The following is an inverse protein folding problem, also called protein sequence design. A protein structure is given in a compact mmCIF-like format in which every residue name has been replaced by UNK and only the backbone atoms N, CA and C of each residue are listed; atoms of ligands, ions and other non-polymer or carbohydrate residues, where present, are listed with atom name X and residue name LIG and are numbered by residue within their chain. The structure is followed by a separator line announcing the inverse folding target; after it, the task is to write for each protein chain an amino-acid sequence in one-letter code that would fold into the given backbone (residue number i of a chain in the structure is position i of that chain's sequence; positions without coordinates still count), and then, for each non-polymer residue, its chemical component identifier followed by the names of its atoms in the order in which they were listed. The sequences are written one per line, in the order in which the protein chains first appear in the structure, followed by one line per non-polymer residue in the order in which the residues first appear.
data_IF_985273287765
#
_entry.id   IF_985273287765
#
_cell.length_a   1.000
_cell.length_b   1.000
_cell.length_c   1.000
_cell.angle_alpha   90.00
_cell.angle_beta   90.00
_cell.angle_gamma   90.00
#
_symmetry.space_group_name_H-M   'P 1'
#
loop_
_entity.id
_entity.type
_entity.pdbx_description
1 polymer ?
#
# COMPACT_ATOMS: atom_id res chain seq x y z
N UNK A 1 16.51 14.88 -2.14
CA UNK A 1 16.04 14.10 -0.82
C UNK A 1 15.35 13.51 -0.59
N UNK A 2 15.08 12.38 -0.43
CA UNK A 2 13.65 11.62 -0.39
C UNK A 2 13.87 11.16 1.28
N UNK A 3 12.07 11.45 1.76
CA UNK A 3 12.26 11.42 3.43
C UNK A 3 10.89 10.55 3.18
N UNK A 4 10.84 9.38 4.51
CA UNK A 4 9.92 8.70 4.86
C UNK A 4 8.92 9.07 6.14
N UNK A 5 7.57 9.57 5.64
CA UNK A 5 6.41 10.07 7.05
C UNK A 5 6.52 8.34 7.13
N UNK A 6 5.98 7.83 8.59
CA UNK A 6 5.14 6.21 8.84
C UNK A 6 4.42 7.01 10.16
N UNK A 7 3.21 7.27 9.66
CA UNK A 7 2.01 7.75 10.43
C UNK A 7 0.63 7.26 10.78
N UNK A 8 0.56 7.10 12.11
CA UNK A 8 -1.36 7.28 12.22
C UNK A 8 -1.44 8.21 11.48
N UNK A 9 -3.12 7.41 11.36
CA UNK A 9 -3.85 8.75 10.86
C UNK A 9 -4.28 9.72 11.86
N UNK A 10 -4.01 9.91 13.17
CA UNK A 10 -4.07 11.41 14.40
C UNK A 10 -2.97 12.14 14.15
N UNK A 11 -1.59 11.14 13.66
CA UNK A 11 -0.81 12.19 12.89
C UNK A 11 -0.06 12.83 11.73
N UNK A 12 -1.60 12.18 11.28
CA UNK A 12 -0.98 13.26 9.56
C UNK A 12 -1.73 14.87 9.84
N UNK A 13 -0.81 15.36 9.54
CA UNK A 13 -1.65 17.30 9.16
C UNK A 13 -2.87 17.21 7.70
N UNK A 14 -3.74 17.91 8.27
CA UNK A 14 -4.59 18.45 7.15
C UNK A 14 -3.82 18.04 5.51
N UNK A 15 -2.77 18.56 5.42
CA UNK A 15 -1.95 18.69 4.13
C UNK A 15 -1.58 17.23 3.80
N UNK A 16 -1.47 16.68 4.71
CA UNK A 16 -0.76 15.56 4.62
C UNK A 16 -1.77 14.48 4.22
N UNK A 17 -2.79 14.40 4.60
CA UNK A 17 -4.32 13.81 4.49
C UNK A 17 -4.50 14.31 3.01
N UNK A 18 -4.69 15.47 2.90
CA UNK A 18 -4.68 16.15 1.21
C UNK A 18 -4.31 15.37 -0.09
N UNK A 19 -3.20 15.50 0.35
CA UNK A 19 -1.82 14.84 -0.63
C UNK A 19 -1.98 13.27 -0.61
N UNK A 20 -2.74 12.73 0.30
CA UNK A 20 -2.89 11.22 0.50
C UNK A 20 -3.97 11.09 -0.40
N UNK A 21 -4.89 11.76 0.18
CA UNK A 21 -5.90 11.38 -0.33
C UNK A 21 -6.95 12.07 -2.27
N UNK A 22 -5.33 12.99 -2.69
CA UNK A 22 -5.78 13.23 -4.03
C UNK A 22 -4.95 12.65 -4.68
N UNK A 23 -3.58 12.05 -4.34
CA UNK A 23 -2.58 11.33 -5.04
C UNK A 23 -3.60 9.63 -5.28
N UNK A 24 -4.16 9.08 -4.20
CA UNK A 24 -5.15 8.15 -4.55
C UNK A 24 -5.92 8.15 -5.57
N UNK A 25 -6.95 9.50 -5.10
CA UNK A 25 -8.58 9.57 -6.63
C UNK A 25 -7.59 9.61 -7.94
N UNK A 26 -6.72 10.47 -7.81
CA UNK A 26 -5.95 10.49 -8.94
C UNK A 26 -5.55 9.25 -10.06
N UNK A 27 -5.10 8.44 -9.17
CA UNK A 27 -4.53 7.60 -9.83
C UNK A 27 -5.82 6.09 -9.74
N UNK A 28 -6.26 5.66 -8.53
CA UNK A 28 -7.03 5.24 -8.61
C UNK A 28 -8.46 5.13 -9.28
N UNK A 29 -8.84 6.07 -9.12
CA UNK A 29 -10.39 6.82 -9.84
C UNK A 29 -10.42 6.82 -10.89
N UNK A 30 -9.17 8.43 -11.36
CA UNK A 30 -9.17 9.31 -12.43
C UNK A 30 -8.11 8.19 -13.54
N UNK A 31 -7.24 8.08 -13.24
CA UNK A 31 -6.27 7.57 -14.06
C UNK A 31 -6.96 5.82 -14.43
N UNK A 32 -7.33 4.78 -13.75
CA UNK A 32 -8.00 3.70 -13.97
C UNK A 32 -9.32 3.85 -14.67
N UNK A 33 -9.88 4.96 -14.42
CA UNK A 33 -11.61 4.76 -15.21
C UNK A 33 -12.12 3.90 -13.92
N UNK A 34 -11.91 3.95 -12.22
CA UNK A 34 -12.69 3.04 -11.70
C UNK A 34 -13.61 3.87 -10.98
N UNK A 35 -14.81 3.31 -10.78
CA UNK A 35 -15.82 4.19 -10.19
C UNK A 35 -15.90 3.45 -8.95
N UNK A 36 -14.95 3.62 -7.24
CA UNK A 36 -15.42 3.27 -6.55
C UNK A 36 -15.18 4.10 -5.50
N UNK A 37 -15.71 3.57 -4.40
CA UNK A 37 -15.26 4.60 -2.93
C UNK A 37 -13.44 4.45 -2.08
N UNK A 38 -12.91 5.23 -3.27
CA UNK A 38 -11.52 5.12 -2.42
C UNK A 38 -11.09 5.37 -0.78
N UNK A 39 -12.26 5.91 -0.19
CA UNK A 39 -12.71 6.66 0.77
C UNK A 39 -13.56 5.70 1.56
N UNK A 40 -12.78 4.77 2.22
CA UNK A 40 -13.84 3.02 2.41
C UNK A 40 -13.75 3.21 4.36
N UNK A 41 -13.34 4.31 4.57
CA UNK A 41 -13.50 4.38 6.17
C UNK A 41 -12.59 3.60 7.11
N UNK A 42 -11.52 2.99 6.43
CA UNK A 42 -10.59 2.01 6.89
C UNK A 42 -9.13 3.15 7.16
N UNK A 43 -9.35 4.62 7.03
CA UNK A 43 -7.90 5.06 6.67
C UNK A 43 -7.76 5.61 8.44
N UNK A 44 -8.35 5.42 9.11
CA UNK A 44 -8.50 6.20 11.18
C UNK A 44 -7.95 4.87 11.26
N UNK A 45 -7.97 4.06 10.89
CA UNK A 45 -7.24 2.67 11.50
C UNK A 45 -6.10 2.28 11.04
N UNK A 46 -5.62 2.98 9.74
CA UNK A 46 -4.36 2.43 8.79
C UNK A 46 -3.50 3.31 9.74
N UNK A 47 -1.83 2.67 9.82
CA UNK A 47 -0.49 3.50 9.29
C UNK A 47 -0.56 3.65 7.90
N UNK A 48 0.20 4.86 7.93
CA UNK A 48 0.41 5.26 6.79
C UNK A 48 1.97 5.14 5.94
N UNK A 49 2.19 4.72 5.21
CA UNK A 49 3.69 5.18 4.43
C UNK A 49 3.97 6.23 2.99
N UNK A 50 4.46 7.13 3.80
CA UNK A 50 4.59 8.64 2.37
C UNK A 50 5.68 8.20 2.09
N UNK A 51 5.79 8.38 1.16
CA UNK A 51 7.43 8.53 0.73
C UNK A 51 7.74 10.73 0.12
N UNK A 52 8.08 11.11 0.98
CA UNK A 52 8.44 12.81 0.08
C UNK A 52 9.41 13.21 -0.68
N UNK A 53 9.45 13.95 -1.57
CA UNK A 53 10.15 14.76 -1.99
C UNK A 53 10.45 15.79 -0.88
N UNK A 54 11.76 16.10 -0.55
CA UNK A 54 11.88 17.50 0.65
C UNK A 54 11.84 18.54 -0.04
N UNK A 55 12.56 18.54 -1.19
CA UNK A 55 12.24 19.69 -1.99
C UNK A 55 11.44 20.34 -2.49
N UNK A 56 10.22 19.67 -2.85
CA UNK A 56 8.76 20.24 -3.51
C UNK A 56 7.63 19.90 -2.60
N UNK A 57 8.51 19.35 -1.11
CA UNK A 57 7.12 18.92 -0.20
C UNK A 57 6.04 17.99 -0.91
N UNK A 58 6.49 17.25 -1.70
CA UNK A 58 5.59 16.29 -2.82
C UNK A 58 5.31 14.88 -2.10
N UNK A 59 4.16 14.65 -2.30
CA UNK A 59 4.36 13.23 -2.30
C UNK A 59 4.19 12.09 -3.29
N UNK A 60 5.66 11.71 -3.36
CA UNK A 60 6.04 10.36 -4.26
C UNK A 60 5.88 9.09 -4.30
N UNK A 61 5.26 8.43 -3.44
CA UNK A 61 4.64 6.98 -3.15
C UNK A 61 3.80 7.37 -2.13
N UNK A 62 3.19 6.33 -1.77
CA UNK A 62 2.32 5.73 -0.47
C UNK A 62 1.34 4.63 -0.02
N UNK A 63 1.68 4.33 0.92
CA UNK A 63 0.50 3.31 0.80
C UNK A 63 0.04 3.16 2.70
N UNK A 64 -0.82 2.13 2.34
CA UNK A 64 -1.46 2.03 4.11
C UNK A 64 -0.92 0.63 4.57
N UNK A 65 -1.19 0.37 5.49
CA UNK A 65 -1.12 -1.10 6.38
C UNK A 65 -2.26 -0.86 7.56
N UNK A 66 -2.71 -1.89 6.77
CA UNK A 66 -4.20 -2.23 7.65
C UNK A 66 -3.80 -3.59 9.32
N UNK A 67 -3.92 -3.03 10.45
CA UNK A 67 -3.77 -3.89 11.55
C UNK A 67 -4.63 -5.64 10.99
N UNK A 68 -4.13 -6.35 11.80
CA UNK A 68 -4.81 -7.66 11.88
C UNK A 68 -6.07 -7.85 11.62
N UNK A 69 -7.51 -8.58 11.45
CA UNK A 69 -8.46 -8.36 11.86
C UNK A 69 -9.11 -6.93 11.29
N UNK A 70 -8.83 -6.72 10.65
CA UNK A 70 -9.58 -5.65 9.49
C UNK A 70 -10.34 -6.13 8.22
N UNK A 71 -9.08 -6.03 7.25
CA UNK A 71 -10.22 -7.04 6.03
C UNK A 71 -9.96 -8.43 5.79
N UNK A 72 -8.83 -8.49 6.72
CA UNK A 72 -8.11 -9.83 6.62
C UNK A 72 -8.38 -10.14 8.08
N UNK A 73 -7.68 -11.34 8.47
CA UNK A 73 -7.37 -11.88 9.74
C UNK A 73 -5.80 -11.27 9.64
N UNK A 74 -5.01 -11.53 8.98
CA UNK A 74 -3.56 -10.80 8.83
C UNK A 74 -3.14 -9.34 8.54
N UNK A 75 -2.37 -9.29 9.09
CA UNK A 75 -2.19 -7.46 8.67
C UNK A 75 -2.06 -7.36 7.18
N UNK A 76 -2.32 -6.51 6.57
CA UNK A 76 -2.48 -6.08 4.79
C UNK A 76 -1.88 -5.10 4.51
N UNK A 77 -1.33 -4.58 3.18
CA UNK A 77 -0.91 -3.68 2.47
C UNK A 77 -1.80 -2.89 1.22
N UNK A 78 -2.29 -2.10 1.37
CA UNK A 78 -2.91 -1.68 0.40
C UNK A 78 -3.00 -0.32 0.03
N UNK A 79 -3.76 0.16 -0.91
CA UNK A 79 -3.58 1.52 -1.57
C UNK A 79 -2.24 1.85 -1.80
N UNK A 80 -1.74 0.95 -2.88
CA UNK A 80 0.00 0.77 -2.87
C UNK A 80 -0.29 2.08 -4.40
N UNK A 81 0.55 3.10 -4.34
CA UNK A 81 1.13 3.94 -5.51
C UNK A 81 1.74 4.81 -5.45
N UNK A 82 2.14 5.28 -6.82
CA UNK A 82 3.75 5.82 -7.02
C UNK A 82 2.62 7.19 -7.78
N UNK A 83 3.12 8.20 -7.65
CA UNK A 83 2.77 9.62 -8.20
C UNK A 83 3.41 9.02 -9.63
N UNK A 84 2.82 9.72 -11.05
CA UNK A 84 2.78 9.09 -12.79
C UNK A 84 4.07 10.33 -13.00
N UNK A 85 4.59 10.83 -12.33
CA UNK A 85 5.55 11.67 -12.67
C UNK A 85 6.68 10.82 -11.77
N UNK A 86 6.71 10.06 -10.89
CA UNK A 86 7.51 9.35 -10.20
C UNK A 86 7.86 7.66 -10.45
N UNK A 87 7.11 7.39 -11.38
CA UNK A 87 7.36 6.29 -12.07
C UNK A 87 8.45 5.60 -13.01
N UNK A 88 8.51 4.56 -12.36
CA UNK A 88 10.15 3.70 -13.35
C UNK A 88 11.09 4.01 -12.81
N UNK A 89 10.89 4.43 -11.28
CA UNK A 89 12.07 4.63 -10.77
C UNK A 89 12.40 3.63 -9.66
N UNK A 90 11.72 2.58 -9.00
CA UNK A 90 11.86 1.90 -8.28
C UNK A 90 11.15 2.05 -7.18
N UNK A 91 10.35 2.82 -6.92
CA UNK A 91 10.04 3.67 -5.83
C UNK A 91 8.85 2.79 -5.38
N UNK A 92 8.32 2.10 -6.06
CA UNK A 92 6.70 0.62 -5.59
C UNK A 92 7.89 -0.38 -4.84
N UNK A 93 8.77 -0.69 -5.03
CA UNK A 93 9.95 -1.59 -4.49
C UNK A 93 10.35 -0.95 -3.38
N UNK A 94 10.99 0.10 -3.36
CA UNK A 94 11.29 0.59 -1.87
C UNK A 94 10.34 1.06 -0.97
N UNK A 95 9.11 1.22 -1.28
CA UNK A 95 8.02 1.41 -0.63
C UNK A 95 7.59 0.16 -0.23
N UNK A 96 7.31 -0.94 -0.76
CA UNK A 96 7.01 -1.62 -0.26
C UNK A 96 7.64 -2.89 1.09
N UNK A 97 9.26 -2.64 0.26
CA UNK A 97 9.94 -3.11 1.20
C UNK A 97 10.43 -2.64 2.54
N UNK A 98 10.18 -1.37 2.63
CA UNK A 98 9.90 -0.49 3.91
C UNK A 98 8.58 -0.91 4.75
N UNK A 99 7.53 -0.70 3.84
CA UNK A 99 6.29 -1.38 5.00
C UNK A 99 6.48 -2.78 5.02
N UNK A 100 7.02 -3.91 4.70
CA UNK A 100 7.56 -5.31 4.84
C UNK A 100 8.13 -4.96 5.97
N UNK A 101 8.92 -4.49 5.97
CA UNK A 101 9.67 -4.76 6.94
C UNK A 101 9.56 -4.24 8.26
N UNK A 102 8.99 -2.80 8.35
CA UNK A 102 7.74 -2.41 9.76
C UNK A 102 7.47 -3.85 9.93
N UNK A 103 6.59 -3.87 9.08
CA UNK A 103 5.64 -4.99 9.61
C UNK A 103 6.01 -6.35 10.21
N UNK A 104 7.21 -6.59 9.77
CA UNK A 104 7.85 -7.94 10.38
C UNK A 104 8.59 -7.56 11.49
N UNK A 105 9.53 -6.59 11.73
CA UNK A 105 10.17 -5.75 12.87
C UNK A 105 9.49 -5.25 13.56
N UNK A 106 8.95 -4.18 13.61
CA UNK A 106 7.98 -3.75 14.78
C UNK A 106 6.55 -4.49 14.82
N UNK A 107 5.92 -4.63 13.91
CA UNK A 107 4.26 -4.86 14.38
C UNK A 107 4.82 -6.51 15.06
N UNK A 108 5.69 -7.83 14.35
CA UNK A 108 5.96 -8.73 14.34
C UNK A 108 4.61 -9.93 14.12
N UNK A 109 4.30 -9.55 13.01
CA UNK A 109 3.12 -9.90 12.03
C UNK A 109 3.81 -11.64 11.66
N UNK A 110 2.96 -12.80 11.58
CA UNK A 110 3.48 -13.77 11.27
C UNK A 110 3.30 -14.07 9.67
N UNK A 111 2.18 -12.89 9.12
CA UNK A 111 1.77 -13.11 7.83
C UNK A 111 1.73 -11.62 7.30
N UNK A 112 1.75 -11.58 6.60
CA UNK A 112 0.98 -10.07 5.54
C UNK A 112 0.31 -10.84 3.95
N UNK A 113 -0.75 -10.15 4.24
CA UNK A 113 -1.74 -10.32 3.04
C UNK A 113 -2.53 -9.34 1.87
N UNK A 114 -2.44 -9.16 0.88
CA UNK A 114 -2.75 -7.78 -0.07
C UNK A 114 -3.69 -8.74 -0.96
N UNK A 115 -4.33 -7.93 -1.53
CA UNK A 115 -5.40 -8.12 -2.31
C UNK A 115 -4.65 -7.41 -3.74
N UNK A 116 -3.77 -8.20 -4.77
CA UNK A 116 -3.18 -7.12 -6.07
C UNK A 116 -3.86 -7.64 -7.30
N UNK A 117 -4.01 -6.39 -8.10
CA UNK A 117 -4.28 -6.41 -8.99
C UNK A 117 -3.27 -7.57 -10.21
N UNK A 118 -3.89 -8.38 -10.78
CA UNK A 118 -3.41 -9.61 -11.75
C UNK A 118 -2.43 -9.29 -12.17
N UNK A 119 -2.38 -8.52 -13.06
CA UNK A 119 -1.30 -7.71 -13.65
C UNK A 119 0.20 -7.41 -13.28
N UNK A 120 0.17 -6.99 -11.89
CA UNK A 120 1.32 -6.74 -11.01
C UNK A 120 1.56 -8.14 -10.10
N UNK A 121 1.37 -9.15 -10.47
CA UNK A 121 1.46 -10.60 -9.34
C UNK A 121 2.85 -10.60 -9.65
N UNK A 122 3.79 -10.82 -10.23
CA UNK A 122 5.17 -10.68 -10.89
C UNK A 122 5.83 -9.51 -10.22
N UNK A 123 5.17 -8.51 -10.08
CA UNK A 123 6.12 -7.78 -8.97
C UNK A 123 6.46 -8.57 -7.79
N UNK A 124 5.01 -8.31 -6.89
CA UNK A 124 4.70 -8.87 -5.87
C UNK A 124 5.81 -10.73 -5.47
N UNK A 125 5.06 -11.39 -6.41
CA UNK A 125 6.13 -12.27 -6.20
C UNK A 125 7.68 -11.95 -6.15
N UNK A 126 8.12 -11.34 -6.40
CA UNK A 126 9.67 -10.84 -6.76
C UNK A 126 9.89 -10.10 -5.34
N UNK A 127 9.14 -9.74 -4.44
CA UNK A 127 9.29 -9.00 -3.59
C UNK A 127 8.72 -10.92 -2.11
N UNK A 128 8.63 -12.01 -2.63
CA UNK A 128 8.18 -12.65 -1.65
C UNK A 128 6.44 -13.24 -1.65
N UNK A 129 5.90 -12.82 -2.46
CA UNK A 129 4.47 -13.17 -1.93
C UNK A 129 4.27 -13.89 -2.69
N UNK A 130 3.00 -14.84 -2.57
CA UNK A 130 2.71 -16.39 -3.08
C UNK A 130 1.23 -16.24 -3.25
N UNK A 131 0.64 -16.35 -4.37
CA UNK A 131 -0.70 -16.07 -4.80
C UNK A 131 -1.37 -17.28 -3.54
N UNK A 132 -2.86 -16.89 -2.94
CA UNK A 132 -3.19 -17.80 -2.17
C UNK A 132 -4.64 -17.91 -2.49
N UNK A 133 -5.12 -17.53 -3.59
CA UNK A 133 -6.47 -17.26 -4.26
C UNK A 133 -6.73 -17.65 -5.87
N UNK A 134 -7.96 -17.85 -5.90
CA UNK A 134 -8.32 -17.62 -7.73
C UNK A 134 -8.68 -16.50 -8.09
N UNK A 135 -8.17 -16.18 -9.23
CA UNK A 135 -8.72 -14.68 -9.84
C UNK A 135 -9.92 -14.25 -9.67
N UNK A 136 -10.04 -12.81 -8.88
CA UNK A 136 -11.55 -12.33 -8.84
C UNK A 136 -11.43 -10.75 -9.39
N UNK A 137 -13.07 -10.38 -9.71
CA UNK A 137 -13.27 -9.28 -9.96
C UNK A 137 -13.51 -8.19 -8.72
N UNK A 138 -12.83 -6.94 -8.78
CA UNK A 138 -12.66 -6.29 -7.78
C UNK A 138 -12.35 -4.91 -8.47
N UNK A 139 -13.90 -4.23 -8.39
CA UNK A 139 -14.09 -3.02 -9.15
C UNK A 139 -13.68 -3.25 -10.56
N UNK A 140 -13.97 -4.05 -11.17
CA UNK A 140 -13.82 -4.01 -12.72
C UNK A 140 -12.52 -4.08 -13.11
N UNK A 141 -11.45 -4.92 -12.00
CA UNK A 141 -10.07 -4.90 -12.55
C UNK A 141 -10.06 -6.41 -11.83
N UNK A 142 -9.36 -7.10 -12.33
CA UNK A 142 -9.41 -8.75 -11.62
C UNK A 142 -7.96 -8.80 -10.97
N UNK A 143 -8.30 -9.09 -9.74
CA UNK A 143 -7.58 -8.96 -8.68
C UNK A 143 -7.04 -10.94 -8.24
N UNK A 144 -6.09 -10.85 -7.69
CA UNK A 144 -5.87 -12.09 -6.85
C UNK A 144 -5.03 -12.23 -5.10
N UNK A 145 -5.62 -13.14 -4.97
CA UNK A 145 -5.08 -12.54 -3.13
C UNK A 145 -3.67 -13.25 -3.27
N UNK A 146 -2.53 -12.32 -2.48
CA UNK A 146 -1.61 -13.16 -2.30
C UNK A 146 -0.83 -12.51 -0.45
N UNK A 147 -0.06 -13.71 -0.30
CA UNK A 147 0.60 -13.67 1.27
C UNK A 147 2.08 -13.88 0.86
N UNK A 148 2.68 -12.99 2.13
CA UNK A 148 4.07 -13.22 2.80
C UNK A 148 3.97 -13.95 4.26
N UNK A 149 5.14 -14.78 4.21
CA UNK A 149 5.02 -15.47 5.65
C UNK A 149 6.21 -15.03 5.93
N UNK A 150 6.32 -14.63 7.41
CA UNK A 150 7.37 -14.04 7.94
C UNK A 150 8.24 -15.36 8.83
N UNK A 151 9.22 -15.74 8.05
CA UNK A 151 10.01 -17.12 8.30
C UNK A 151 10.96 -16.72 9.09
N UNK A 152 10.98 -15.19 9.84
CA UNK A 152 11.78 -15.32 11.13
C UNK A 152 10.89 -15.37 12.38
N UNK A 153 9.47 -16.00 12.19
CA UNK A 153 9.13 -15.73 13.29
C UNK A 153 8.61 -17.33 13.72
N UNK A 154 9.54 -18.30 13.83
CA UNK A 154 9.30 -19.70 13.98
C UNK A 154 9.21 -20.05 15.81
#
# INVERSE_FOLDING_TARGET
MLSWEIKFFSELSALRLYQVLKLRQDVFVLEQQCLYADTDNLDQQALHFLLMSEEDDDLVAYCRVLPADTSYPEVSIGRVVVAPNARNKGFAKQLMQKAIHFIEDEMQASAIKISAQSHLQNFYQSLGFIICSSPYDEDGIEHVEMTLINTQLS
#
